data_IF_850682170912
#
_entry.id   IF_850682170912
#
_cell.length_a   1.000
_cell.length_b   1.000
_cell.length_c   1.000
_cell.angle_alpha   90.00
_cell.angle_beta   90.00
_cell.angle_gamma   90.00
#
_symmetry.space_group_name_H-M   'P 1'
#
loop_
_entity.id
_entity.type
_entity.pdbx_description
1 polymer ?
#
# COMPACT_ATOMS: atom_id res chain seq x y z
N UNK A 1 8.19 17.01 3.83
CA UNK A 1 7.25 16.36 3.24
C UNK A 1 7.72 14.68 2.76
N UNK A 2 7.13 13.78 3.46
CA UNK A 2 7.98 12.17 2.95
C UNK A 2 7.40 11.93 1.45
N UNK A 3 8.15 12.36 0.72
CA UNK A 3 7.74 12.08 -0.86
C UNK A 3 7.73 10.45 -0.50
N UNK A 4 6.91 9.62 -0.59
CA UNK A 4 6.71 8.37 -0.78
C UNK A 4 6.43 7.94 -2.33
N UNK A 5 7.39 6.62 -2.53
CA UNK A 5 7.03 6.46 -4.01
C UNK A 5 6.20 5.50 -4.11
N UNK A 6 5.14 5.96 -3.81
CA UNK A 6 4.12 4.88 -3.64
C UNK A 6 2.98 5.15 -4.70
N UNK A 7 2.58 4.22 -5.53
CA UNK A 7 1.07 4.41 -6.30
C UNK A 7 -0.03 3.69 -6.02
N UNK A 8 -1.24 4.32 -6.07
CA UNK A 8 -2.37 3.48 -5.87
C UNK A 8 -3.08 4.25 -6.77
N UNK A 9 -4.34 2.93 -7.35
CA UNK A 9 -5.16 2.87 -8.84
C UNK A 9 -6.24 2.21 -8.25
N UNK A 10 -7.26 2.74 -8.96
CA UNK A 10 -8.68 1.81 -9.02
C UNK A 10 -8.87 1.61 -10.28
N UNK A 11 -8.92 0.44 -10.65
CA UNK A 11 -9.57 -0.15 -11.79
C UNK A 11 -9.94 -1.19 -12.00
N UNK A 12 -11.14 -2.10 -12.60
CA UNK A 12 -11.48 -3.00 -12.70
C UNK A 12 -12.09 -3.65 -11.61
N UNK A 13 -12.69 -2.73 -10.68
CA UNK A 13 -13.60 -3.17 -9.38
C UNK A 13 -12.57 -3.61 -8.55
N UNK A 14 -11.06 -3.47 -8.64
CA UNK A 14 -10.12 -3.30 -7.33
C UNK A 14 -9.38 -2.24 -7.11
N UNK A 15 -9.20 -2.10 -6.36
CA UNK A 15 -8.13 -1.05 -5.88
C UNK A 15 -6.94 -1.31 -5.05
N UNK A 16 -5.83 -0.52 -6.08
CA UNK A 16 -4.56 -1.84 -5.98
C UNK A 16 -3.62 -0.38 -5.49
N UNK A 17 -2.53 -0.93 -4.48
CA UNK A 17 -1.15 0.12 -4.27
C UNK A 17 0.13 -0.93 -4.82
N UNK A 18 0.82 -0.37 -5.40
CA UNK A 18 2.08 -0.35 -5.30
C UNK A 18 2.86 0.34 -4.70
N UNK A 19 3.42 -0.16 -3.63
CA UNK A 19 4.51 0.32 -2.71
C UNK A 19 5.68 0.66 -2.99
N UNK A 20 6.39 -0.22 -4.33
CA UNK A 20 7.65 0.18 -4.92
C UNK A 20 7.31 -0.39 -6.94
N UNK A 21 6.68 1.37 -7.40
CA UNK A 21 5.92 0.89 -9.01
C UNK A 21 7.66 0.48 -9.59
N UNK A 22 8.68 1.52 -9.50
CA UNK A 22 10.17 0.70 -9.90
C UNK A 22 10.44 -0.78 -9.77
N UNK A 23 9.79 -1.64 -9.13
CA UNK A 23 10.09 -3.26 -9.18
C UNK A 23 9.87 -3.71 -10.09
N UNK A 24 9.11 -3.35 -11.23
CA UNK A 24 8.70 -3.41 -12.76
C UNK A 24 10.08 -3.75 -13.41
N UNK A 25 10.86 -2.60 -13.51
CA UNK A 25 12.49 -2.52 -14.41
C UNK A 25 13.39 -3.08 -13.72
N UNK A 26 13.15 -3.62 -12.06
CA UNK A 26 14.33 -4.29 -11.48
C UNK A 26 13.69 -5.91 -11.67
N UNK A 27 12.77 -6.42 -11.62
CA UNK A 27 12.12 -7.66 -11.20
C UNK A 27 11.11 -8.27 -11.31
N UNK A 28 10.43 -8.49 -12.28
CA UNK A 28 8.74 -8.58 -12.72
C UNK A 28 8.03 -10.18 -11.28
N UNK A 29 9.21 -10.54 -10.82
CA UNK A 29 8.51 -11.57 -9.43
C UNK A 29 8.11 -10.95 -8.36
N UNK A 30 9.10 -9.99 -8.06
CA UNK A 30 9.07 -9.15 -7.15
C UNK A 30 7.55 -8.17 -7.02
N UNK A 31 7.44 -7.60 -8.09
CA UNK A 31 6.24 -7.08 -8.06
C UNK A 31 4.97 -7.53 -7.14
N UNK A 32 4.54 -8.63 -7.81
CA UNK A 32 3.24 -9.14 -7.03
C UNK A 32 3.15 -8.89 -5.12
N UNK A 33 4.56 -9.33 -4.79
CA UNK A 33 5.23 -9.69 -3.36
C UNK A 33 5.13 -7.98 -2.54
N UNK A 34 5.30 -6.70 -3.91
CA UNK A 34 4.88 -5.22 -3.79
C UNK A 34 3.47 -4.16 -3.24
N UNK A 35 2.73 -5.40 -3.94
CA UNK A 35 1.41 -4.98 -4.41
C UNK A 35 0.52 -5.10 -3.03
N UNK A 36 -0.54 -4.37 -3.13
CA UNK A 36 -1.58 -4.29 -1.84
C UNK A 36 -2.95 -4.24 -2.99
N UNK A 37 -3.51 -5.30 -3.18
CA UNK A 37 -4.96 -5.49 -4.08
C UNK A 37 -5.91 -5.62 -2.67
N UNK A 38 -7.41 -4.73 -2.99
CA UNK A 38 -8.32 -5.00 -1.80
C UNK A 38 -9.38 -5.03 -2.94
N UNK A 39 -10.65 -5.26 -2.59
CA UNK A 39 -12.00 -4.96 -3.64
C UNK A 39 -12.43 -3.88 -3.50
N UNK A 40 -12.89 -3.56 -4.37
CA UNK A 40 -13.67 -2.24 -4.72
C UNK A 40 -14.49 -1.84 -4.66
N UNK A 41 -15.59 -3.11 -4.16
CA UNK A 41 -16.86 -3.60 -3.55
C UNK A 41 -16.63 -3.07 -2.68
N UNK A 42 -16.35 -2.67 -1.06
CA UNK A 42 -16.33 -2.28 -0.33
C UNK A 42 -16.33 -0.93 -0.50
N UNK A 43 -15.85 -0.01 -1.49
CA UNK A 43 -16.93 1.23 -1.79
C UNK A 43 -17.44 1.67 -2.61
N UNK A 44 -18.02 0.67 -2.67
CA UNK A 44 -19.78 0.62 -3.41
C UNK A 44 -19.39 0.48 -4.93
N UNK A 45 -20.60 1.18 -5.34
CA UNK A 45 -20.33 1.09 -7.19
C UNK A 45 -19.93 2.71 -7.84
N UNK A 46 -19.26 2.51 -8.51
CA UNK A 46 -17.99 3.51 -9.46
C UNK A 46 -17.49 4.37 -8.34
N UNK A 47 -16.57 3.93 -7.53
CA UNK A 47 -15.51 4.60 -6.73
C UNK A 47 -14.54 5.35 -7.71
N UNK A 48 -14.55 7.07 -6.71
CA UNK A 48 -13.49 7.50 -7.63
C UNK A 48 -11.94 8.12 -6.25
N UNK A 49 -11.13 7.72 -6.79
CA UNK A 49 -9.80 7.86 -6.20
C UNK A 49 -9.18 9.16 -5.99
N UNK A 50 -9.64 10.61 -5.02
CA UNK A 50 -9.58 11.56 -5.38
C UNK A 50 -7.87 12.18 -4.99
N UNK A 51 -7.45 11.44 -3.42
CA UNK A 51 -6.48 11.92 -2.72
C UNK A 51 -5.59 10.80 -2.57
N UNK A 52 -4.54 10.86 -2.60
CA UNK A 52 -3.16 9.91 -1.77
C UNK A 52 -2.28 10.36 -1.29
N UNK A 53 -2.41 10.69 -0.04
CA UNK A 53 -1.41 11.61 0.90
C UNK A 53 -0.54 10.70 2.02
N UNK A 54 0.66 9.80 1.49
CA UNK A 54 1.54 9.18 2.77
C UNK A 54 0.64 7.41 2.71
N UNK A 55 0.20 7.23 4.03
CA UNK A 55 -0.64 6.42 3.61
C UNK A 55 -2.35 6.13 3.79
N UNK A 56 -2.76 7.66 3.67
CA UNK A 56 -4.18 7.54 3.45
C UNK A 56 -4.56 7.82 2.01
N UNK A 57 -5.81 7.42 1.88
CA UNK A 57 -6.20 7.16 0.28
C UNK A 57 -7.88 7.88 0.55
N UNK A 58 -8.16 8.99 0.09
CA UNK A 58 -9.49 9.27 0.38
C UNK A 58 -10.18 8.90 -1.47
N UNK A 59 -11.33 8.24 -0.84
CA UNK A 59 -12.61 7.72 -2.04
C UNK A 59 -13.35 7.90 -2.04
N UNK A 60 -13.82 8.61 -3.11
CA UNK A 60 -15.69 9.11 -3.20
C UNK A 60 -16.01 8.32 -3.73
N UNK A 61 -17.15 7.70 -3.17
CA UNK A 61 -18.21 6.81 -3.51
C UNK A 61 -19.16 7.32 -4.71
N UNK A 62 -20.27 6.40 -5.23
CA UNK A 62 -20.86 7.20 -6.49
C UNK A 62 -22.11 7.73 -5.76
N UNK A 63 -22.75 7.59 -4.42
CA UNK A 63 -23.40 8.20 -3.67
C UNK A 63 -22.76 9.27 -2.81
N UNK A 64 -21.81 10.06 -3.42
CA UNK A 64 -20.92 11.57 -3.11
C UNK A 64 -20.52 11.02 -1.39
N UNK A 65 -20.39 10.04 -0.93
CA UNK A 65 -20.04 10.14 0.52
C UNK A 65 -18.15 9.96 -0.09
N UNK A 66 -17.58 10.30 1.14
CA UNK A 66 -16.28 10.36 1.12
C UNK A 66 -15.69 8.65 1.90
N UNK A 67 -14.85 8.39 1.31
CA UNK A 67 -14.38 6.91 2.44
C UNK A 67 -12.63 7.27 2.61
N UNK A 68 -12.64 7.68 3.73
CA UNK A 68 -10.91 7.45 3.83
C UNK A 68 -10.89 5.95 4.38
N UNK A 69 -9.45 5.24 3.85
CA UNK A 69 -8.82 3.79 3.49
C UNK A 69 -7.14 4.18 3.97
N UNK A 70 -6.98 3.77 5.26
CA UNK A 70 -5.06 3.86 5.35
C UNK A 70 -4.56 2.85 4.65
N UNK A 71 -3.77 2.73 4.31
CA UNK A 71 -2.50 1.68 3.77
C UNK A 71 -1.42 1.13 4.97
N UNK A 72 -1.03 -0.35 5.16
CA UNK A 72 0.32 -0.32 5.62
C UNK A 72 1.22 0.90 6.18
N UNK A 73 1.70 1.37 7.11
CA UNK A 73 2.89 2.20 6.69
C UNK A 73 3.90 1.62 6.86
N UNK A 74 4.03 0.38 6.97
CA UNK A 74 5.05 -0.65 6.77
C UNK A 74 6.29 -0.19 5.98
N UNK A 75 6.06 -0.09 4.70
CA UNK A 75 6.92 -0.10 3.60
C UNK A 75 6.79 1.43 3.05
N UNK A 76 6.65 2.19 3.81
CA UNK A 76 7.37 3.82 4.14
C UNK A 76 8.28 3.71 5.35
N UNK A 77 8.25 2.54 6.07
CA UNK A 77 9.15 2.57 7.50
C UNK A 77 10.44 1.63 6.90
N UNK A 78 10.40 1.06 6.09
CA UNK A 78 10.76 -0.23 5.57
C UNK A 78 12.18 1.05 4.55
N UNK A 79 11.08 1.52 3.60
CA UNK A 79 11.87 2.65 2.38
C UNK A 79 12.91 3.23 3.68
N UNK A 80 12.68 3.94 4.39
CA UNK A 80 13.47 5.24 5.25
C UNK A 80 14.89 4.34 6.05
N UNK A 81 14.46 3.18 6.62
CA UNK A 81 15.67 2.14 7.09
C UNK A 81 16.53 1.77 6.30
N UNK A 82 16.76 1.47 5.00
CA UNK A 82 16.94 0.49 3.45
C UNK A 82 17.64 2.32 3.46
N UNK A 83 17.56 3.23 2.98
CA UNK A 83 17.90 4.74 2.78
C UNK A 83 19.29 5.48 4.25
N UNK A 84 18.80 5.18 5.20
CA UNK A 84 19.53 4.89 6.40
C UNK A 84 20.35 4.52 6.45
N UNK A 85 20.56 3.33 5.71
CA UNK A 85 21.88 2.06 5.79
C UNK A 85 21.48 0.95 7.24
N UNK A 86 20.04 1.03 7.79
CA UNK A 86 19.78 0.13 8.88
C UNK A 86 19.21 -1.13 8.49
N UNK A 87 19.70 -2.13 8.05
CA UNK A 87 19.65 -3.11 7.80
C UNK A 87 19.29 -4.03 9.08
N UNK A 88 19.63 -3.89 9.84
CA UNK A 88 19.54 -5.34 11.25
C UNK A 88 18.34 -4.53 11.72
N UNK A 89 17.65 -3.31 11.54
CA UNK A 89 16.53 -2.92 12.11
C UNK A 89 15.28 -3.10 11.32
N UNK A 90 15.80 -3.54 9.90
CA UNK A 90 15.03 -3.75 8.68
C UNK A 90 14.21 -4.97 8.82
N UNK A 91 15.61 -5.73 8.88
CA UNK A 91 14.82 -7.30 9.27
C UNK A 91 14.18 -7.47 10.30
N UNK A 92 14.72 -7.11 11.57
CA UNK A 92 13.71 -7.16 12.78
C UNK A 92 12.16 -6.64 12.49
N UNK A 93 12.00 -5.46 11.71
CA UNK A 93 10.44 -5.04 11.23
C UNK A 93 10.08 -6.15 10.70
N UNK A 94 10.32 -6.46 9.50
CA UNK A 94 9.92 -7.28 8.53
C UNK A 94 9.77 -8.93 9.21
N UNK A 95 10.64 -9.17 10.70
CA UNK A 95 10.30 -10.40 11.16
C UNK A 95 8.98 -10.21 11.63
N UNK A 96 9.13 -8.72 12.56
CA UNK A 96 7.53 -8.62 13.39
C UNK A 96 6.27 -8.43 12.85
N UNK A 97 6.32 -7.69 10.74
CA UNK A 97 5.31 -7.64 10.49
C UNK A 97 5.06 -8.91 9.78
N UNK A 98 5.49 -9.79 9.51
CA UNK A 98 5.39 -11.07 9.15
C UNK A 98 4.26 -12.35 10.42
N UNK A 99 4.64 -11.94 11.49
CA UNK A 99 3.52 -12.57 12.50
C UNK A 99 2.65 -11.79 12.76
N UNK A 100 2.36 -10.56 12.50
CA UNK A 100 1.45 -9.89 13.02
C UNK A 100 0.13 -10.43 11.40
N UNK A 101 0.78 -10.49 9.81
CA UNK A 101 -0.18 -10.73 8.96
C UNK A 101 -0.61 -12.12 9.67
N UNK A 102 0.40 -13.48 10.07
CA UNK A 102 -0.25 -14.51 10.32
C UNK A 102 -1.14 -14.90 11.54
N UNK A 103 -1.41 -13.68 12.03
CA UNK A 103 -2.19 -13.40 13.20
C UNK A 103 -3.72 -12.97 12.64
N UNK A 104 -3.87 -12.16 11.64
CA UNK A 104 -5.18 -11.72 11.11
C UNK A 104 -5.89 -12.93 9.92
N UNK A 105 -5.11 -13.62 9.94
CA UNK A 105 -5.65 -15.16 9.25
C UNK A 105 -6.21 -16.13 10.20
N UNK A 106 -6.92 -15.95 11.40
CA UNK A 106 -6.46 -17.37 12.37
C UNK A 106 -7.63 -16.58 13.34
#
# INVERSE_FOLDING_TARGET
MANTNMLAALADGKFTVWYYPSAVYVDRDLLPMTVFEKEASEFGKNPQLLQFVGNHVVIRRAEGSLVSTSISPYPAILHSYVQAGRWDETVRLCRFVKVSITRKNC
#
